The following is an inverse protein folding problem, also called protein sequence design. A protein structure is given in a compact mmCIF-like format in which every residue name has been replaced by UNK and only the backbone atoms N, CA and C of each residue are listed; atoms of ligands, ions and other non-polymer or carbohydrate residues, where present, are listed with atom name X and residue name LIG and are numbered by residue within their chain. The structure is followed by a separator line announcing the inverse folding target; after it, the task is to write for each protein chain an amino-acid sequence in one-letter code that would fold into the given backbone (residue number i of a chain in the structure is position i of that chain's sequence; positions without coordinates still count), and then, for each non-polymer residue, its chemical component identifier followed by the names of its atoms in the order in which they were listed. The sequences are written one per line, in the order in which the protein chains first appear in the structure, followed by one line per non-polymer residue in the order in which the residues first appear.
data_IF_841820688613
#
_entry.id   IF_841820688613
#
_cell.length_a   1.000
_cell.length_b   1.000
_cell.length_c   1.000
_cell.angle_alpha   90.00
_cell.angle_beta   90.00
_cell.angle_gamma   90.00
#
_symmetry.space_group_name_H-M   'P 1'
#
loop_
_entity.id
_entity.type
_entity.pdbx_description
1 polymer ?
#
# COMPACT_ATOMS: atom_id res chain seq x y z
N UNK A 1 29.93 26.76 -8.40
CA UNK A 1 29.77 25.37 -7.76
C UNK A 1 28.30 24.97 -7.29
N UNK A 2 27.24 26.13 -7.00
CA UNK A 2 25.60 25.08 -7.02
C UNK A 2 25.52 24.64 -7.95
N UNK A 3 25.54 24.51 -9.03
CA UNK A 3 25.03 23.76 -10.45
C UNK A 3 25.85 22.42 -10.33
N UNK A 4 27.19 22.00 -9.52
CA UNK A 4 27.49 20.58 -9.70
C UNK A 4 26.40 20.00 -8.57
N UNK A 5 26.34 21.15 -7.57
CA UNK A 5 25.37 19.83 -6.43
C UNK A 5 24.12 19.89 -6.85
N UNK A 6 23.28 20.56 -7.47
CA UNK A 6 22.31 20.71 -8.36
C UNK A 6 22.09 19.82 -8.77
N UNK A 7 22.87 19.73 -10.13
CA UNK A 7 23.50 18.08 -10.73
C UNK A 7 23.46 16.92 -9.75
N UNK A 8 24.45 16.79 -9.02
CA UNK A 8 24.53 15.92 -7.95
C UNK A 8 22.49 15.11 -7.56
N UNK A 9 22.39 16.24 -6.51
CA UNK A 9 20.88 15.89 -6.57
C UNK A 9 19.96 14.98 -7.12
N UNK A 10 19.80 16.32 -8.44
CA UNK A 10 19.09 15.62 -10.06
C UNK A 10 19.72 14.18 -10.39
N UNK A 11 20.44 13.52 -10.44
CA UNK A 11 21.56 12.34 -10.51
C UNK A 11 20.79 11.67 -9.26
N UNK A 12 20.88 11.64 -8.49
CA UNK A 12 20.19 10.75 -7.10
C UNK A 12 18.86 10.41 -7.20
N UNK A 13 18.12 11.43 -7.48
CA UNK A 13 16.71 11.72 -7.18
C UNK A 13 15.92 10.77 -8.57
N UNK A 14 16.83 10.48 -9.57
CA UNK A 14 16.55 9.69 -10.75
C UNK A 14 17.05 8.67 -10.70
N UNK A 15 18.07 8.01 -10.03
CA UNK A 15 18.74 6.58 -9.51
C UNK A 15 16.96 6.16 -8.78
N UNK A 16 16.33 7.05 -7.88
CA UNK A 16 15.41 6.29 -6.86
C UNK A 16 14.20 6.33 -7.58
N UNK A 17 13.61 7.15 -8.78
CA UNK A 17 12.48 6.79 -9.40
C UNK A 17 12.38 5.82 -10.52
N UNK A 18 13.68 4.97 -11.27
CA UNK A 18 13.92 4.42 -12.07
C UNK A 18 13.88 3.35 -11.69
N UNK A 19 14.16 3.06 -9.86
CA UNK A 19 13.91 2.04 -9.82
C UNK A 19 12.58 1.63 -9.13
N UNK A 20 11.54 1.21 -10.04
CA UNK A 20 10.33 1.35 -9.58
C UNK A 20 10.27 0.70 -8.20
N UNK A 21 9.63 1.67 -7.14
CA UNK A 21 9.39 0.86 -5.59
C UNK A 21 8.80 -0.26 -6.31
N UNK A 22 8.34 -1.35 -6.78
CA UNK A 22 7.85 -2.46 -6.90
C UNK A 22 8.11 -3.37 -5.30
N UNK A 23 7.32 -2.27 -4.62
CA UNK A 23 7.01 -2.57 -3.00
C UNK A 23 6.56 -4.65 -3.20
N UNK A 24 7.69 -5.19 -2.92
CA UNK A 24 7.20 -6.52 -2.65
C UNK A 24 6.79 -6.92 -1.66
N UNK A 25 5.02 -7.80 -2.86
CA UNK A 25 4.30 -8.21 -1.11
C UNK A 25 4.86 -9.19 0.03
N UNK A 26 4.65 -9.30 0.87
CA UNK A 26 5.55 -10.28 1.43
C UNK A 26 5.24 -11.71 1.13
N UNK A 27 4.04 -11.95 0.12
CA UNK A 27 3.64 -13.23 -0.37
C UNK A 27 4.67 -13.90 -1.61
N UNK A 28 5.03 -12.38 -2.65
CA UNK A 28 6.37 -12.86 -3.42
C UNK A 28 7.55 -13.81 -2.79
N UNK A 29 7.98 -13.33 -1.11
CA UNK A 29 9.13 -13.77 -1.02
C UNK A 29 8.54 -15.49 -0.88
N UNK A 30 7.77 -15.89 -0.56
CA UNK A 30 7.19 -17.29 -0.63
C UNK A 30 7.02 -17.82 -1.60
N UNK A 31 6.83 -17.47 -2.99
CA UNK A 31 6.75 -17.40 -3.87
C UNK A 31 8.11 -17.88 -5.12
N UNK A 32 9.26 -16.99 -4.36
CA UNK A 32 10.65 -16.97 -4.82
C UNK A 32 11.34 -18.18 -4.88
N UNK A 33 11.83 -18.43 -5.85
CA UNK A 33 12.77 -19.83 -5.75
C UNK A 33 14.35 -19.59 -6.28
N UNK A 34 14.56 -19.72 -5.05
CA UNK A 34 16.45 -19.10 -4.69
C UNK A 34 17.26 -20.17 -5.81
N UNK A 35 17.15 -21.00 -6.02
CA UNK A 35 17.62 -22.06 -6.92
C UNK A 35 17.64 -21.20 -8.32
N UNK A 36 16.46 -20.99 -8.65
CA UNK A 36 16.13 -20.22 -10.07
C UNK A 36 16.39 -18.89 -9.95
N UNK A 37 16.38 -18.21 -8.91
CA UNK A 37 16.81 -16.72 -8.74
C UNK A 37 15.36 -15.42 -9.37
N UNK A 38 14.23 -16.18 -9.43
CA UNK A 38 13.11 -15.54 -9.84
C UNK A 38 11.61 -16.24 -9.05
N UNK A 39 10.75 -15.37 -9.33
CA UNK A 39 9.36 -15.39 -8.36
C UNK A 39 8.50 -16.59 -9.60
N UNK A 40 7.95 -17.51 -8.80
CA UNK A 40 7.15 -18.22 -9.85
C UNK A 40 6.00 -17.47 -10.02
N UNK A 41 5.46 -17.32 -11.47
CA UNK A 41 4.54 -17.03 -11.67
C UNK A 41 3.48 -17.94 -11.17
N UNK A 42 2.70 -17.22 -10.74
CA UNK A 42 1.02 -17.58 -10.17
C UNK A 42 0.46 -18.51 -11.88
N UNK A 43 0.36 -19.44 -12.07
CA UNK A 43 -0.56 -19.92 -13.30
C UNK A 43 -1.93 -19.43 -12.58
N UNK A 44 -2.36 -18.61 -12.46
CA UNK A 44 -3.25 -18.55 -12.56
C UNK A 44 -3.94 -18.60 -13.98
N UNK A 45 -4.32 -20.16 -13.73
CA UNK A 45 -5.01 -20.98 -15.55
C UNK A 45 -6.60 -19.97 -15.13
N UNK A 46 -6.93 -18.99 -15.98
CA UNK A 46 -8.27 -18.74 -16.87
C UNK A 46 -9.33 -19.86 -16.65
N UNK A 47 -10.16 -19.57 -15.44
CA UNK A 47 -11.04 -20.89 -15.40
C UNK A 47 -10.73 -20.86 -14.09
N UNK A 48 -11.14 -20.35 -12.67
CA UNK A 48 -11.89 -19.93 -11.77
C UNK A 48 -11.83 -19.13 -10.48
N UNK A 49 -13.40 -18.08 -10.56
CA UNK A 49 -13.33 -17.10 -9.58
C UNK A 49 -13.50 -18.66 -7.98
N UNK A 50 -12.44 -18.41 -7.34
CA UNK A 50 -12.45 -19.07 -6.19
C UNK A 50 -12.43 -17.32 -5.46
N UNK A 51 -14.13 -17.10 -5.44
CA UNK A 51 -13.72 -16.25 -4.25
C UNK A 51 -13.78 -16.91 -3.10
N UNK A 52 -12.77 -16.07 -2.23
CA UNK A 52 -12.40 -16.56 -1.42
C UNK A 52 -13.16 -15.78 -0.27
N UNK A 53 -14.57 -16.89 -0.06
CA UNK A 53 -15.17 -15.47 1.16
C UNK A 53 -14.83 -15.44 2.34
N UNK A 54 -13.97 -14.29 2.74
CA UNK A 54 -13.61 -13.54 3.48
C UNK A 54 -14.94 -13.69 4.87
N UNK A 55 -15.69 -14.97 5.25
CA UNK A 55 -16.34 -14.64 6.37
C UNK A 55 -15.85 -13.22 6.78
N UNK A 56 -16.72 -12.25 6.40
CA UNK A 56 -16.92 -10.91 7.42
C UNK A 56 -16.60 -11.42 9.08
N UNK A 57 -15.04 -11.36 9.81
CA UNK A 57 -15.59 -11.56 11.01
C UNK A 57 -16.36 -10.31 11.95
N UNK A 58 -16.86 -10.35 12.25
CA UNK A 58 -17.90 -9.43 12.81
C UNK A 58 -17.14 -8.25 13.61
N UNK A 59 -16.31 -8.28 14.21
CA UNK A 59 -15.62 -7.98 14.95
C UNK A 59 -14.64 -6.37 14.12
N UNK A 60 -14.62 -6.80 12.89
CA UNK A 60 -13.60 -5.66 11.74
C UNK A 60 -14.65 -4.77 10.92
N UNK A 61 -16.00 -5.00 11.54
CA UNK A 61 -17.17 -4.20 10.91
C UNK A 61 -17.54 -3.48 11.84
N UNK A 62 -17.73 -4.13 13.30
CA UNK A 62 -17.63 -3.52 14.40
C UNK A 62 -16.37 -2.61 14.91
N UNK A 63 -15.27 -2.44 14.53
CA UNK A 63 -14.29 -1.66 14.82
C UNK A 63 -14.10 -0.68 13.83
N UNK A 64 -14.67 -1.29 12.68
CA UNK A 64 -14.84 0.23 11.19
C UNK A 64 -15.97 0.96 12.05
N UNK A 65 -16.64 0.79 12.21
CA UNK A 65 -18.17 1.48 12.82
C UNK A 65 -17.65 2.06 13.97
N UNK A 66 -16.99 2.04 15.06
CA UNK A 66 -16.45 3.07 16.25
C UNK A 66 -15.51 3.87 15.57
N UNK A 67 -14.64 3.32 14.26
CA UNK A 67 -13.68 4.81 13.67
C UNK A 67 -14.34 5.30 13.32
N UNK A 68 -15.75 5.19 11.99
CA UNK A 68 -16.15 6.35 11.49
C UNK A 68 -17.18 6.96 12.67
N UNK A 69 -17.64 6.57 13.39
CA UNK A 69 -17.96 7.58 14.37
C UNK A 69 -17.31 8.48 15.05
N UNK A 70 -15.81 7.96 15.51
CA UNK A 70 -15.14 9.02 16.10
C UNK A 70 -14.68 10.06 14.85
N UNK A 71 -14.65 10.00 13.68
CA UNK A 71 -14.35 10.54 12.58
C UNK A 71 -15.29 11.44 12.41
N UNK A 72 -16.70 11.19 12.67
CA UNK A 72 -17.89 12.36 12.19
C UNK A 72 -17.81 13.06 13.42
N UNK A 73 -17.58 12.95 14.94
CA UNK A 73 -17.29 13.26 16.39
C UNK A 73 -16.17 14.63 16.33
N UNK A 74 -15.31 13.81 15.32
CA UNK A 74 -14.16 14.84 15.09
C UNK A 74 -14.33 16.02 14.07
N UNK A 75 -14.69 15.38 12.89
CA UNK A 75 -15.02 16.24 11.93
C UNK A 75 -16.20 17.54 12.17
N UNK A 76 -17.37 16.98 13.39
CA UNK A 76 -17.78 18.01 13.65
C UNK A 76 -17.49 19.16 14.34
N UNK A 77 -17.03 18.66 15.29
CA UNK A 77 -15.95 19.46 16.23
C UNK A 77 -15.04 20.48 15.66
N UNK A 78 -14.09 20.36 14.52
CA UNK A 78 -13.58 21.05 13.37
C UNK A 78 -14.37 21.97 12.84
N UNK A 79 -15.27 21.78 12.24
CA UNK A 79 -16.22 22.52 11.96
C UNK A 79 -16.78 23.87 13.16
N UNK A 80 -17.21 23.35 14.11
CA UNK A 80 -17.91 24.59 15.11
C UNK A 80 -16.72 25.07 15.42
N UNK A 81 -15.50 24.23 15.54
CA UNK A 81 -14.25 25.76 15.67
C UNK A 81 -14.15 26.48 14.86
N UNK A 82 -14.06 26.04 12.86
CA UNK A 82 -14.10 26.95 12.16
C UNK A 82 -15.07 28.14 12.06
N UNK A 83 -16.82 27.97 12.70
CA UNK A 83 -17.40 28.47 12.65
C UNK A 83 -17.39 29.87 13.73
N UNK A 84 -16.60 29.67 14.94
CA UNK A 84 -16.92 30.66 15.59
C UNK A 84 -15.35 31.68 15.58
#
# INVERSE_FOLDING_TARGET
MLCRLLLCECLLLITGYAHDDDWIDPTDMLNYDAASGTMRKSQVRSGTSEKKEVSPDSSEAEELSDCLHRLDSLTHKVDSCEKK
#
